data_IF_054728762604
#
_entry.id   IF_054728762604
#
_cell.length_a   1.000
_cell.length_b   1.000
_cell.length_c   1.000
_cell.angle_alpha   90.00
_cell.angle_beta   90.00
_cell.angle_gamma   90.00
#
_symmetry.space_group_name_H-M   'P 1'
#
loop_
_entity.id
_entity.type
_entity.pdbx_description
1 polymer ?
#
# COMPACT_ATOMS: atom_id res chain seq x y z
N UNK A 1 3.18 15.86 -4.51
CA UNK A 1 4.00 15.58 -3.40
C UNK A 1 3.21 14.64 -2.04
N UNK A 2 3.53 13.15 -3.16
CA UNK A 2 2.85 12.53 -2.32
C UNK A 2 3.04 11.39 -1.14
N UNK A 3 4.06 10.91 -2.23
CA UNK A 3 4.87 9.50 -1.10
C UNK A 3 5.70 9.72 -0.54
N UNK A 4 6.57 10.91 -0.58
CA UNK A 4 7.61 11.56 0.04
C UNK A 4 6.93 11.50 1.44
N UNK A 5 5.30 11.80 1.98
CA UNK A 5 4.96 12.80 3.39
C UNK A 5 4.77 11.29 3.39
N UNK A 6 4.29 9.79 2.82
CA UNK A 6 4.44 9.09 3.53
C UNK A 6 5.47 8.20 4.16
N UNK A 7 6.51 8.25 3.49
CA UNK A 7 8.02 7.97 3.67
C UNK A 7 8.32 8.62 5.40
N UNK A 8 8.07 9.89 5.09
CA UNK A 8 8.67 10.67 6.18
C UNK A 8 7.67 10.54 7.58
N UNK A 9 6.19 11.13 7.04
CA UNK A 9 5.16 10.69 7.94
C UNK A 9 5.29 9.12 8.90
N UNK A 10 5.16 8.67 7.95
CA UNK A 10 5.89 6.87 8.57
C UNK A 10 6.94 5.96 9.15
N UNK A 11 7.76 6.77 8.36
CA UNK A 11 9.36 6.30 8.83
C UNK A 11 9.85 5.21 7.96
N UNK A 12 8.99 4.84 6.58
CA UNK A 12 9.61 3.98 6.14
C UNK A 12 11.14 4.26 5.25
N UNK A 13 11.96 3.25 5.76
CA UNK A 13 13.38 3.59 5.26
C UNK A 13 13.51 2.80 3.86
N UNK A 14 14.65 4.04 3.32
CA UNK A 14 15.08 3.31 1.93
C UNK A 14 15.68 1.98 2.20
N UNK A 15 14.86 1.63 0.96
CA UNK A 15 14.76 0.01 0.97
C UNK A 15 14.19 -0.94 1.66
N UNK A 16 13.44 -0.18 2.12
CA UNK A 16 12.06 -1.26 3.37
C UNK A 16 10.96 -1.46 2.50
N UNK A 17 11.44 -2.70 1.78
CA UNK A 17 10.49 -3.13 1.01
C UNK A 17 8.67 -3.63 1.34
N UNK A 18 8.89 -4.40 2.88
CA UNK A 18 7.62 -4.16 3.80
C UNK A 18 7.24 -3.09 3.99
N UNK A 19 8.09 -1.49 4.53
CA UNK A 19 7.22 -0.30 4.48
C UNK A 19 6.67 -0.36 3.42
N UNK A 20 6.67 -0.29 2.42
CA UNK A 20 6.26 0.11 0.89
C UNK A 20 5.29 -0.40 0.68
N UNK A 21 5.38 -2.23 0.71
CA UNK A 21 4.10 -2.52 0.75
C UNK A 21 3.41 -2.08 1.76
N UNK A 22 3.30 -2.56 2.41
CA UNK A 22 2.45 -1.86 3.62
C UNK A 22 1.28 -0.17 3.48
N UNK A 23 2.52 0.92 2.94
CA UNK A 23 1.89 1.93 2.37
C UNK A 23 1.16 1.54 0.99
N UNK A 24 1.82 0.87 -0.19
CA UNK A 24 0.81 0.60 -1.04
C UNK A 24 -0.67 -0.18 -0.64
N UNK A 25 -0.92 -1.20 0.10
CA UNK A 25 -1.95 -1.51 0.84
C UNK A 25 -3.01 -0.31 1.44
N UNK A 26 -2.08 0.43 2.22
CA UNK A 26 -3.15 1.66 2.92
C UNK A 26 -3.79 2.15 2.18
N UNK A 27 -2.68 2.67 0.84
CA UNK A 27 -3.30 3.72 -0.26
C UNK A 27 -4.57 3.37 -1.26
N UNK A 28 -4.28 1.87 -1.27
CA UNK A 28 -5.38 1.14 -2.18
C UNK A 28 -6.63 0.94 -1.22
N UNK A 29 -6.40 0.47 0.39
CA UNK A 29 -7.50 0.59 1.05
C UNK A 29 -8.24 1.58 0.67
N UNK A 30 -7.79 3.06 1.37
CA UNK A 30 -8.15 4.22 0.80
C UNK A 30 -8.89 4.53 0.23
N UNK A 31 -8.40 4.42 -1.33
CA UNK A 31 -8.70 4.51 -2.97
C UNK A 31 -10.02 3.35 -2.73
N UNK A 32 -10.24 2.28 -2.41
CA UNK A 32 -10.78 1.63 -2.96
C UNK A 32 -12.34 1.60 -1.67
N UNK A 33 -12.19 1.64 -0.38
CA UNK A 33 -12.77 2.28 0.87
C UNK A 33 -13.68 4.20 0.78
N UNK A 34 -13.16 4.48 0.09
CA UNK A 34 -13.18 6.07 -0.21
C UNK A 34 -13.19 6.23 1.49
N UNK A 35 -12.08 6.47 2.53
CA UNK A 35 -11.75 6.34 3.92
C UNK A 35 -10.36 7.38 4.07
N UNK A 36 -10.19 8.17 5.12
CA UNK A 36 -9.11 8.19 5.59
C UNK A 36 -8.91 7.19 6.42
N UNK A 37 -7.29 7.24 6.65
CA UNK A 37 -6.78 5.74 7.09
C UNK A 37 -5.86 6.22 8.94
N UNK A 38 -6.62 5.81 9.73
CA UNK A 38 -5.95 6.11 10.92
C UNK A 38 -4.42 6.01 11.07
N UNK A 39 -3.47 7.00 11.95
CA UNK A 39 -1.75 6.35 12.06
C UNK A 39 -1.45 5.04 12.61
N UNK A 40 -2.22 5.25 13.43
CA UNK A 40 -2.43 4.03 14.62
C UNK A 40 -2.42 2.69 13.41
N UNK A 41 -3.36 2.24 12.76
CA UNK A 41 -3.07 1.14 11.89
C UNK A 41 -2.02 0.85 11.18
N UNK A 42 -1.17 2.09 11.19
CA UNK A 42 -0.01 1.41 10.38
C UNK A 42 0.94 0.70 10.44
N UNK A 43 1.02 0.76 11.71
CA UNK A 43 2.56 0.54 12.36
C UNK A 43 2.35 -1.28 12.54
N UNK A 44 0.85 -1.45 12.88
CA UNK A 44 0.86 -2.69 13.25
C UNK A 44 0.78 -3.43 11.61
N UNK A 45 0.31 -2.88 10.60
CA UNK A 45 0.46 -3.44 9.19
C UNK A 45 2.05 -3.61 8.51
N UNK A 46 2.74 -2.81 8.89
CA UNK A 46 4.41 -3.01 8.51
C UNK A 46 4.80 -3.75 9.18
N UNK A 47 4.33 -3.98 10.86
CA UNK A 47 5.47 -5.04 11.18
C UNK A 47 4.82 -6.55 10.59
N UNK A 48 3.54 -7.08 10.46
CA UNK A 48 2.68 -7.85 9.71
C UNK A 48 3.75 -7.92 8.27
N UNK A 49 3.42 -6.72 7.79
CA UNK A 49 4.10 -7.19 6.28
C UNK A 49 6.07 -7.71 6.07
N UNK A 50 6.40 -7.04 7.30
CA UNK A 50 7.99 -7.37 7.16
C UNK A 50 8.17 -8.93 8.02
N UNK A 51 7.45 -9.21 8.93
CA UNK A 51 7.31 -10.56 9.32
C UNK A 51 6.46 -11.27 8.11
N UNK A 52 5.80 -11.07 7.25
CA UNK A 52 5.06 -12.27 6.12
C UNK A 52 6.30 -12.43 5.02
N UNK A 53 6.89 -10.80 4.12
CA UNK A 53 7.55 -11.11 3.59
C UNK A 53 9.19 -11.56 4.07
N UNK A 54 9.40 -11.37 5.96
CA UNK A 54 10.58 -11.51 5.77
C UNK A 54 10.92 -12.91 6.32
N UNK A 55 9.49 -14.09 6.29
CA UNK A 55 9.75 -15.13 6.40
C UNK A 55 9.58 -15.77 4.63
N UNK A 56 9.06 -15.22 3.55
CA UNK A 56 8.88 -15.97 2.77
C UNK A 56 10.61 -16.49 1.80
N UNK A 57 10.63 -17.26 1.21
CA UNK A 57 12.02 -17.89 1.09
C UNK A 57 12.53 -17.22 -0.05
N UNK A 58 11.20 -17.13 -1.10
CA UNK A 58 11.85 -16.41 -2.56
C UNK A 58 12.34 -14.91 -1.96
N UNK A 59 11.66 -14.36 -1.29
CA UNK A 59 12.21 -12.82 -0.95
C UNK A 59 13.54 -13.13 0.03
N UNK A 60 13.76 -14.10 0.59
CA UNK A 60 15.17 -14.15 1.55
C UNK A 60 15.80 -14.96 0.82
N UNK A 61 16.04 -15.30 -0.36
CA UNK A 61 16.83 -15.80 -1.28
C UNK A 61 17.08 -14.94 -2.36
N UNK A 62 16.07 -13.67 -2.32
CA UNK A 62 16.70 -13.01 -3.72
C UNK A 62 17.51 -11.79 -3.06
N UNK A 63 18.59 -11.17 -4.18
CA UNK A 63 19.57 -10.73 -4.27
C UNK A 63 19.35 -8.84 -3.39
N UNK A 64 20.22 -8.31 -3.27
CA UNK A 64 19.73 -7.14 -2.73
C UNK A 64 19.24 -5.80 -4.13
N UNK A 65 19.90 -6.22 -5.10
CA UNK A 65 18.94 -5.44 -6.66
C UNK A 65 17.70 -6.24 -6.58
N UNK A 66 17.51 -7.25 -6.41
CA UNK A 66 15.81 -7.75 -6.63
C UNK A 66 15.09 -6.99 -5.79
N UNK A 67 15.80 -6.90 -4.57
CA UNK A 67 15.03 -6.64 -3.15
C UNK A 67 14.57 -4.69 -3.85
N UNK A 68 15.55 -4.32 -4.03
CA UNK A 68 15.32 -2.90 -4.46
C UNK A 68 14.51 -2.58 -5.65
N UNK A 69 14.69 -3.45 -6.85
CA UNK A 69 13.82 -3.28 -7.49
C UNK A 69 12.01 -3.62 -7.21
N UNK A 70 11.82 -4.20 -6.37
CA UNK A 70 10.65 -4.50 -5.83
C UNK A 70 10.09 -2.95 -5.12
N UNK A 71 11.17 -2.85 -4.28
CA UNK A 71 10.68 -1.68 -3.59
C UNK A 71 10.43 -0.34 -3.82
N UNK A 72 11.22 -0.03 -5.24
CA UNK A 72 11.18 0.36 -6.31
C UNK A 72 9.77 0.80 -7.30
N UNK A 73 9.81 -0.34 -7.94
CA UNK A 73 7.97 -0.67 -8.28
C UNK A 73 6.99 -0.12 -7.23
N UNK A 74 6.93 -0.82 -6.18
CA UNK A 74 6.10 -0.62 -5.26
C UNK A 74 6.09 1.09 -4.43
N UNK A 75 7.16 1.95 -4.82
CA UNK A 75 7.04 3.26 -4.65
C UNK A 75 6.54 3.85 -5.90
N UNK A 76 6.70 3.56 -6.82
CA UNK A 76 6.13 4.15 -8.12
C UNK A 76 4.93 4.03 -8.36
N UNK A 77 4.26 3.19 -7.64
CA UNK A 77 2.53 2.46 -7.89
C UNK A 77 2.22 3.64 -6.65
N UNK A 78 2.74 3.37 -5.56
CA UNK A 78 2.10 4.38 -4.55
C UNK A 78 1.75 5.80 -4.86
N UNK A 79 3.13 6.15 -5.36
CA UNK A 79 3.28 7.43 -6.47
C UNK A 79 2.02 7.75 -6.71
N UNK A 80 1.72 7.10 -8.28
CA UNK A 80 0.97 7.18 -8.92
C UNK A 80 -0.27 6.85 -8.84
N UNK A 81 -1.42 6.06 -7.49
CA UNK A 81 -2.73 6.27 -6.93
C UNK A 81 -2.06 7.70 -6.14
N UNK A 82 -1.47 8.03 -5.50
CA UNK A 82 -1.56 9.20 -4.43
C UNK A 82 -1.79 10.32 -5.05
N UNK A 83 -0.78 10.58 -6.50
CA UNK A 83 -0.68 11.71 -7.18
C UNK A 83 -2.41 11.81 -7.89
N UNK A 84 -2.38 10.76 -8.42
CA UNK A 84 -4.27 10.67 -8.90
C UNK A 84 -5.48 10.91 -8.04
N UNK A 85 -5.00 10.50 -7.12
CA UNK A 85 -5.81 10.97 -5.82
C UNK A 85 -5.96 12.39 -5.71
N UNK A 86 -4.35 12.89 -5.67
CA UNK A 86 -4.37 14.29 -5.15
C UNK A 86 -5.21 15.44 -6.37
N UNK A 87 -4.70 15.11 -7.79
CA UNK A 87 -5.72 15.60 -8.79
C UNK A 87 -7.32 15.38 -8.75
N UNK A 88 -7.42 14.41 -8.43
CA UNK A 88 -9.11 14.36 -8.20
C UNK A 88 -9.45 14.87 -7.24
N UNK A 89 -8.80 15.00 -5.98
CA UNK A 89 -9.25 16.35 -4.78
C UNK A 89 -9.40 17.72 -5.64
N UNK A 90 -8.47 17.81 -6.33
CA UNK A 90 -8.18 19.28 -7.12
C UNK A 90 -8.93 19.44 -7.95
N UNK A 91 -9.44 18.73 -8.73
CA UNK A 91 -10.53 18.77 -9.84
C UNK A 91 -11.39 17.29 -10.33
N UNK A 92 -12.33 17.19 -9.42
CA UNK A 92 -13.43 16.18 -9.63
C UNK A 92 -13.27 15.17 -10.71
N UNK A 93 -13.54 14.22 -10.98
CA UNK A 93 -13.89 13.51 -12.05
C UNK A 93 -14.07 12.17 -11.94
N UNK A 94 -15.65 11.92 -11.97
CA UNK A 94 -15.94 10.44 -11.66
C UNK A 94 -15.45 8.92 -12.44
N UNK A 95 -15.58 9.47 -13.33
CA UNK A 95 -14.96 8.16 -14.37
C UNK A 95 -13.54 7.95 -13.88
N UNK A 96 -12.46 8.65 -13.65
CA UNK A 96 -11.25 8.52 -12.98
C UNK A 96 -11.57 8.08 -11.81
N UNK A 97 -11.97 8.59 -10.87
CA UNK A 97 -12.53 8.21 -9.71
C UNK A 97 -12.88 6.64 -9.50
N UNK A 98 -13.54 6.30 -10.39
CA UNK A 98 -14.22 4.50 -10.31
C UNK A 98 -12.95 3.72 -11.40
N UNK A 99 -12.39 4.45 -11.93
CA UNK A 99 -10.97 3.41 -12.58
C UNK A 99 -9.62 3.34 -11.66
N UNK A 100 -9.34 4.18 -10.70
CA UNK A 100 -8.84 4.22 -9.40
C UNK A 100 -9.13 3.33 -8.51
N UNK A 101 -10.21 3.07 -8.06
CA UNK A 101 -11.09 2.82 -7.35
C UNK A 101 -11.16 1.07 -7.63
N UNK A 102 -11.26 0.59 -8.57
CA UNK A 102 -11.29 -0.56 -9.81
C UNK A 102 -10.10 -1.02 -9.41
N UNK A 103 -8.70 0.24 -9.91
CA UNK A 103 -7.46 -0.49 -9.74
C UNK A 103 -7.19 -1.02 -8.18
N UNK A 104 -7.55 0.30 -7.52
CA UNK A 104 -7.31 -0.34 -6.23
C UNK A 104 -7.83 -1.71 -5.29
N UNK A 105 -8.55 -1.63 -5.77
CA UNK A 105 -9.66 -3.05 -5.53
C UNK A 105 -8.71 -4.44 -6.02
N UNK A 106 -8.05 -4.46 -7.08
CA UNK A 106 -7.65 -5.63 -8.33
C UNK A 106 -6.21 -5.39 -7.20
N UNK A 107 -5.85 -4.30 -7.50
CA UNK A 107 -4.35 -4.52 -6.59
C UNK A 107 -4.58 -5.44 -4.96
N UNK A 108 -5.49 -5.14 -4.36
CA UNK A 108 -5.68 -5.58 -2.78
C UNK A 108 -5.95 -7.24 -3.05
N UNK A 109 -6.80 -7.45 -4.16
CA UNK A 109 -6.97 -8.67 -4.23
C UNK A 109 -5.82 -9.10 -4.67
N UNK A 110 -4.80 -8.83 -5.76
CA UNK A 110 -4.01 -9.42 -6.57
C UNK A 110 -2.68 -9.70 -4.88
N UNK A 111 -2.73 -8.70 -4.19
CA UNK A 111 -1.43 -8.68 -3.36
C UNK A 111 -2.09 -9.73 -2.48
N UNK A 112 -3.05 -9.79 -1.77
CA UNK A 112 -3.72 -10.54 -0.76
C UNK A 112 -4.16 -11.56 -1.20
N UNK A 113 -4.28 -11.69 -1.98
CA UNK A 113 -4.87 -13.29 -2.33
C UNK A 113 -6.79 -13.41 -1.33
N UNK A 114 -7.30 -12.50 -1.32
CA UNK A 114 -8.42 -12.32 -0.45
C UNK A 114 -9.22 -11.51 -1.46
N UNK A 115 -10.65 -11.37 -1.02
CA UNK A 115 -11.98 -10.56 -1.68
C UNK A 115 -11.78 -8.87 -0.65
N UNK A 116 -11.24 -8.24 -1.23
CA UNK A 116 -10.97 -6.56 -0.94
C UNK A 116 -12.61 -6.10 -0.31
N UNK A 117 -13.22 -6.63 -0.56
CA UNK A 117 -14.94 -6.95 0.49
C UNK A 117 -14.53 -7.31 2.14
N UNK A 118 -13.99 -8.04 1.83
CA UNK A 118 -13.63 -9.32 3.23
C UNK A 118 -11.92 -8.33 4.20
N UNK A 119 -11.06 -7.53 3.29
CA UNK A 119 -9.93 -6.82 4.01
C UNK A 119 -10.31 -5.77 5.04
N UNK A 120 -10.33 -6.24 6.32
CA UNK A 120 -10.03 -4.61 7.53
C UNK A 120 -8.73 -4.39 7.56
N UNK A 121 -8.34 -3.03 8.21
CA UNK A 121 -7.35 -2.92 8.68
C UNK A 121 -7.21 -2.73 9.70
N UNK A 122 -6.61 -2.49 10.86
CA UNK A 122 -6.91 -2.56 12.41
C UNK A 122 -6.30 -2.04 13.06
N UNK A 123 -6.10 -2.10 14.72
CA UNK A 123 -4.88 -1.54 15.47
C UNK A 123 -4.03 -2.79 15.55
N UNK A 124 -4.51 -4.13 15.34
CA UNK A 124 -4.43 -5.20 15.30
C UNK A 124 -3.58 -5.89 13.53
N UNK A 125 -3.61 -4.54 13.18
CA UNK A 125 -3.11 -5.04 11.35
C UNK A 125 -4.16 -5.36 10.49
N UNK A 126 -3.38 -5.95 9.65
CA UNK A 126 -4.28 -6.73 8.41
C UNK A 126 -5.42 -7.97 8.67
N UNK A 127 -6.63 -7.81 8.59
CA UNK A 127 -7.57 -9.08 9.22
C UNK A 127 -8.41 -9.17 7.66
N UNK A 128 -8.34 -10.64 7.57
CA UNK A 128 -9.30 -11.17 6.45
C UNK A 128 -10.45 -11.64 7.29
N UNK A 129 -12.09 -10.88 6.72
CA UNK A 129 -13.01 -11.44 7.81
C UNK A 129 -14.33 -12.42 6.56
#
# INVERSE_FOLDING_TARGET
MGYHKIETQFGIRENDVAGAVAAFIVGSYMSYRDVDFPDENFKPLVAQMRQAIGSDPAFAGASETEKRELYEQMAILGMFMATTQMALKEKPNAEVASNLRQAAKRYLEQFLKADADKIDITSQGLVIR
#
